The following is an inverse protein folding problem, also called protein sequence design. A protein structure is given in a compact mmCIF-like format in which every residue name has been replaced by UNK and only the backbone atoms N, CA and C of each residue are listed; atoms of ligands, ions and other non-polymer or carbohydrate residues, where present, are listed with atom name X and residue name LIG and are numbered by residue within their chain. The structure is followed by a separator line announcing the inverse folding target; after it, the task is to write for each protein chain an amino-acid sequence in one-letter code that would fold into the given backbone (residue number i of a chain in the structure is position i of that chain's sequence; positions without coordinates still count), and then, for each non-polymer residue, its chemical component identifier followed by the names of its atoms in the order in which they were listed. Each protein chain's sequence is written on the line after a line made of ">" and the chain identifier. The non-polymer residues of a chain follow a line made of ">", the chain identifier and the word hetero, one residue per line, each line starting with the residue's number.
data_IF_146123142468
#
_entry.id   IF_146123142468
#
_cell.length_a   1.000
_cell.length_b   1.000
_cell.length_c   1.000
_cell.angle_alpha   90.00
_cell.angle_beta   90.00
_cell.angle_gamma   90.00
#
_symmetry.space_group_name_H-M   'P 1'
#
loop_
_entity.id
_entity.type
_entity.pdbx_description
1 polymer ?
#
# COMPACT_ATOMS: atom_id res chain seq x y z
N UNK A 1 9.80 38.74 -9.04
CA UNK A 1 8.90 37.94 -9.02
C UNK A 1 8.71 36.65 -7.45
N UNK A 2 8.01 36.90 -6.40
CA UNK A 2 8.10 36.03 -5.73
C UNK A 2 7.68 34.38 -5.79
N UNK A 3 8.51 33.61 -6.30
CA UNK A 3 8.01 31.95 -6.24
C UNK A 3 7.01 31.75 -5.14
N UNK A 4 5.75 31.59 -5.26
CA UNK A 4 4.99 31.08 -3.95
C UNK A 4 5.41 29.38 -3.58
N UNK A 5 5.99 28.75 -2.60
CA UNK A 5 5.82 27.95 -2.56
C UNK A 5 4.14 26.83 -3.01
N UNK A 6 4.65 25.78 -3.16
CA UNK A 6 3.55 25.18 -3.61
C UNK A 6 3.37 24.37 -2.02
N UNK A 7 1.95 24.08 -1.83
CA UNK A 7 1.69 23.12 -0.41
C UNK A 7 2.22 21.83 -0.60
N UNK A 8 2.56 21.28 0.59
CA UNK A 8 3.16 20.07 0.24
C UNK A 8 1.95 19.28 0.12
N UNK A 9 1.88 18.17 -0.46
CA UNK A 9 0.80 17.16 -0.65
C UNK A 9 1.47 15.53 -0.45
N UNK A 10 1.10 15.20 1.22
CA UNK A 10 1.66 14.07 1.48
C UNK A 10 0.65 12.81 0.65
N UNK A 11 1.35 11.69 0.36
CA UNK A 11 0.64 11.04 -0.42
C UNK A 11 0.75 9.62 0.89
N UNK A 12 0.08 8.61 1.47
CA UNK A 12 0.01 7.00 1.67
C UNK A 12 -0.71 6.39 1.04
N UNK A 13 -0.16 4.72 1.24
CA UNK A 13 -1.11 4.14 0.43
C UNK A 13 -1.10 2.82 1.29
N UNK A 14 -2.68 2.28 1.51
CA UNK A 14 -3.05 1.50 2.68
C UNK A 14 -3.29 -0.10 1.48
N UNK A 15 -2.32 -1.11 1.95
CA UNK A 15 -2.01 -2.29 1.66
C UNK A 15 -2.83 -3.44 2.37
N UNK A 16 -4.64 -3.17 2.36
CA UNK A 16 -5.40 -4.48 2.63
C UNK A 16 -4.71 -5.17 1.71
N UNK A 17 -4.43 -6.50 2.33
CA UNK A 17 -3.86 -7.75 1.34
C UNK A 17 -5.51 -8.60 1.22
N UNK A 18 -5.31 -9.36 0.16
CA UNK A 18 -6.15 -10.55 0.15
C UNK A 18 -6.68 -11.36 1.24
N UNK A 19 -5.54 -11.60 2.16
CA UNK A 19 -6.07 -12.27 3.83
C UNK A 19 -7.10 -10.83 4.67
N UNK A 20 -6.70 -9.85 5.01
CA UNK A 20 -7.49 -9.13 5.25
C UNK A 20 -8.73 -9.00 4.99
N UNK A 21 -9.30 -8.83 3.56
CA UNK A 21 -10.25 -8.91 3.55
C UNK A 21 -11.13 -10.03 3.94
N UNK A 22 -10.28 -11.41 3.28
CA UNK A 22 -11.49 -12.64 3.65
C UNK A 22 -11.18 -12.71 5.21
N UNK A 23 -10.41 -12.44 5.80
CA UNK A 23 -10.79 -12.54 7.59
C UNK A 23 -11.72 -11.42 7.71
N UNK A 24 -12.05 -10.67 7.35
CA UNK A 24 -12.93 -9.91 7.86
C UNK A 24 -14.46 -10.25 7.06
N UNK A 25 -14.38 -10.93 6.03
CA UNK A 25 -15.77 -11.73 5.51
C UNK A 25 -16.39 -12.63 5.91
N UNK A 26 -14.91 -13.41 6.59
CA UNK A 26 -15.55 -15.16 7.32
C UNK A 26 -14.91 -16.21 6.01
N UNK A 27 -14.41 -15.31 5.25
CA UNK A 27 -14.20 -16.06 4.01
C UNK A 27 -12.90 -17.66 4.07
N UNK A 28 -13.68 -18.78 3.39
CA UNK A 28 -13.03 -19.61 3.65
C UNK A 28 -11.54 -19.63 3.46
N UNK A 29 -9.99 -20.25 4.12
CA UNK A 29 -9.03 -20.74 3.12
C UNK A 29 -8.36 -18.70 4.13
N UNK A 30 -8.84 -18.48 4.60
CA UNK A 30 -8.10 -16.80 5.24
C UNK A 30 -6.47 -17.09 5.80
N UNK A 31 -7.02 -18.31 6.44
CA UNK A 31 -5.85 -19.00 7.11
C UNK A 31 -4.28 -19.05 6.56
N UNK A 32 -4.55 -19.85 5.41
CA UNK A 32 -3.52 -20.00 4.08
C UNK A 32 -2.65 -18.19 3.73
N UNK A 33 -3.22 -17.29 4.55
CA UNK A 33 -2.35 -16.32 4.01
C UNK A 33 -2.32 -15.48 2.60
N UNK A 34 -3.09 -15.93 2.10
CA UNK A 34 -3.05 -15.55 0.60
C UNK A 34 -2.88 -14.05 0.47
N UNK A 35 -2.01 -13.53 -0.48
CA UNK A 35 -1.15 -12.17 -0.61
C UNK A 35 -1.38 -11.77 -2.30
N UNK A 36 -1.59 -10.35 -2.45
CA UNK A 36 -1.11 -9.85 -3.46
C UNK A 36 -0.04 -8.76 -3.49
N UNK A 37 0.82 -8.98 -2.76
CA UNK A 37 1.74 -8.12 -2.05
C UNK A 37 3.02 -8.11 -2.67
N UNK A 38 3.05 -9.54 -3.24
CA UNK A 38 4.13 -10.48 -3.84
C UNK A 38 4.01 -9.59 -5.42
N UNK A 39 2.87 -9.26 -6.19
CA UNK A 39 2.85 -8.82 -7.75
C UNK A 39 2.57 -7.38 -7.40
N UNK A 40 2.06 -6.50 -6.27
CA UNK A 40 1.83 -5.60 -6.34
C UNK A 40 2.97 -4.06 -5.73
N UNK A 41 3.88 -4.52 -4.68
CA UNK A 41 4.97 -4.08 -4.48
C UNK A 41 5.91 -4.08 -5.55
N UNK A 42 6.47 -4.85 -6.32
CA UNK A 42 7.33 -4.82 -7.16
C UNK A 42 6.93 -3.31 -8.55
N UNK A 43 5.58 -3.13 -8.71
CA UNK A 43 5.19 -2.40 -9.41
C UNK A 43 4.85 -1.31 -9.25
N UNK A 44 4.17 -0.94 -7.71
CA UNK A 44 4.15 0.42 -7.03
C UNK A 44 5.97 1.29 -6.80
N UNK A 45 6.51 0.18 -6.44
CA UNK A 45 7.60 0.83 -5.90
C UNK A 45 8.50 1.56 -7.41
N UNK A 46 8.37 0.79 -8.53
CA UNK A 46 9.14 0.69 -9.92
C UNK A 46 8.17 2.52 -10.54
N UNK A 47 7.33 2.14 -10.03
CA UNK A 47 5.48 3.75 -10.40
C UNK A 47 6.44 4.92 -9.50
N UNK A 48 6.80 4.52 -8.46
CA UNK A 48 7.39 5.55 -7.21
C UNK A 48 8.52 6.45 -7.76
N UNK A 49 9.49 5.34 -8.07
CA UNK A 49 10.62 5.51 -8.34
C UNK A 49 10.58 6.58 -9.57
N UNK A 50 10.33 5.95 -10.57
CA UNK A 50 9.72 7.10 -12.12
C UNK A 50 9.76 8.39 -11.78
N UNK A 51 8.98 8.46 -10.61
CA UNK A 51 8.46 9.90 -10.00
C UNK A 51 9.35 10.86 -8.88
N UNK A 52 10.53 10.20 -8.35
CA UNK A 52 10.95 10.64 -7.44
C UNK A 52 9.94 10.97 -6.30
N UNK A 53 9.19 9.94 -6.41
CA UNK A 53 8.28 9.98 -4.95
C UNK A 53 8.56 9.07 -3.77
N UNK A 54 8.72 9.95 -2.20
CA UNK A 54 8.56 9.09 -1.41
C UNK A 54 7.04 9.80 -0.75
N UNK A 55 6.70 8.39 -0.15
CA UNK A 55 5.13 7.95 0.32
C UNK A 55 5.35 7.26 1.67
N UNK A 56 4.09 6.85 2.44
CA UNK A 56 4.23 6.15 3.84
C UNK A 56 3.04 5.01 3.04
N UNK A 57 3.64 3.65 3.28
CA UNK A 57 2.95 2.47 3.15
C UNK A 57 2.38 2.24 4.70
N UNK A 58 0.88 1.78 4.64
CA UNK A 58 0.50 1.25 5.92
C UNK A 58 0.57 -0.10 5.17
N UNK A 59 0.71 -1.33 5.85
CA UNK A 59 0.65 -2.92 5.59
C UNK A 59 0.21 -3.76 6.88
N UNK A 60 -1.12 -4.09 6.67
CA UNK A 60 -2.01 -4.77 7.45
C UNK A 60 -0.79 -6.26 7.96
N UNK A 61 -0.53 -6.24 9.24
CA UNK A 61 0.33 -7.24 9.92
C UNK A 61 -0.73 -8.90 9.98
N UNK A 62 -0.31 -9.62 10.11
CA UNK A 62 -1.19 -10.82 10.54
C UNK A 62 -1.48 -11.15 11.56
N UNK A 63 -0.60 -10.42 12.61
CA UNK A 63 -1.14 -10.35 14.26
C UNK A 63 -2.29 -9.07 14.02
N UNK A 64 -2.75 -8.29 13.19
CA UNK A 64 -3.66 -7.41 13.62
C UNK A 64 -5.25 -8.21 13.51
#
# INVERSE_FOLDING_TARGET
>A
MKHRKKPIASLSLDLDNQWSYMKTHGDEGWEEFPSYLNVLIPRVLNFLEERDLKITFFIVGQDA
#
